data_IF_706211783242
#
_entry.id   IF_706211783242
#
_cell.length_a   1.000
_cell.length_b   1.000
_cell.length_c   1.000
_cell.angle_alpha   90.00
_cell.angle_beta   90.00
_cell.angle_gamma   90.00
#
_symmetry.space_group_name_H-M   'P 1'
#
loop_
_entity.id
_entity.type
_entity.pdbx_description
1 polymer ?
#
# COMPACT_ATOMS: atom_id res chain seq x y z
N UNK A 1 -0.62 5.11 -45.39
CA UNK A 1 -1.79 5.50 -44.38
C UNK A 1 -2.51 4.11 -43.40
N UNK A 2 -2.90 3.54 -43.70
CA UNK A 2 -3.77 3.09 -43.33
C UNK A 2 -2.88 1.77 -42.19
N UNK A 3 -1.47 1.39 -42.43
CA UNK A 3 -0.71 0.84 -41.87
C UNK A 3 -0.10 1.75 -40.55
N UNK A 4 0.41 3.23 -40.64
CA UNK A 4 0.80 4.08 -39.90
C UNK A 4 -0.35 4.10 -38.97
N UNK A 5 -1.75 4.48 -38.79
CA UNK A 5 -2.94 4.20 -38.55
C UNK A 5 -3.11 3.22 -37.21
N UNK A 6 -2.72 1.83 -37.98
CA UNK A 6 -2.55 0.79 -36.92
C UNK A 6 -1.49 0.54 -35.67
N UNK A 7 -0.68 1.27 -36.93
CA UNK A 7 0.99 0.94 -35.58
C UNK A 7 0.62 1.89 -34.63
N UNK A 8 0.34 3.16 -34.65
CA UNK A 8 0.10 4.54 -34.22
C UNK A 8 -0.97 3.71 -32.64
N UNK A 9 -2.33 3.64 -32.91
CA UNK A 9 -3.37 3.26 -31.92
C UNK A 9 -2.61 1.72 -31.32
N UNK A 10 -1.97 0.80 -31.12
CA UNK A 10 -0.97 -0.04 -31.01
C UNK A 10 -0.38 0.49 -29.84
N UNK A 11 0.77 1.40 -30.48
CA UNK A 11 1.33 2.06 -29.43
C UNK A 11 0.49 3.10 -28.09
N UNK A 12 -0.44 3.21 -28.34
CA UNK A 12 -1.42 3.93 -27.47
C UNK A 12 -2.07 3.31 -26.28
N UNK A 13 -2.42 2.42 -26.97
CA UNK A 13 -3.38 0.76 -26.14
C UNK A 13 -2.30 -0.05 -25.46
N UNK A 14 -0.85 0.20 -25.78
CA UNK A 14 0.51 -0.39 -25.14
C UNK A 14 0.84 0.53 -23.73
N UNK A 15 0.81 1.73 -24.24
CA UNK A 15 1.23 3.17 -23.03
C UNK A 15 -0.24 2.93 -22.00
N UNK A 16 -1.24 3.27 -23.19
CA UNK A 16 -2.39 3.09 -21.71
C UNK A 16 -2.35 1.75 -20.99
N UNK A 17 -2.03 0.61 -21.37
CA UNK A 17 -1.64 -0.26 -20.91
C UNK A 17 -0.83 -0.55 -19.10
N UNK A 18 0.28 -0.16 -19.56
CA UNK A 18 1.15 0.30 -19.16
C UNK A 18 1.10 1.50 -17.93
N UNK A 19 0.11 2.33 -18.34
CA UNK A 19 -0.12 3.23 -16.79
C UNK A 19 -1.09 2.69 -16.02
N UNK A 20 -1.76 1.71 -16.47
CA UNK A 20 -3.02 1.06 -15.43
C UNK A 20 -2.08 0.28 -14.85
N UNK A 21 -1.04 -0.19 -14.81
CA UNK A 21 -0.48 -1.09 -14.16
C UNK A 21 0.45 -0.46 -13.10
N UNK A 22 0.51 0.62 -13.15
CA UNK A 22 1.54 0.72 -12.23
C UNK A 22 1.02 1.26 -10.74
N UNK A 23 1.46 0.99 -9.81
CA UNK A 23 0.97 0.87 -8.48
C UNK A 23 1.88 2.26 -7.56
N UNK A 24 1.33 3.21 -7.16
CA UNK A 24 1.56 4.41 -5.77
C UNK A 24 1.31 4.14 -4.77
N UNK A 25 2.11 4.28 -4.09
CA UNK A 25 2.40 4.64 -2.78
C UNK A 25 0.89 5.36 -2.56
N UNK A 26 -0.30 4.98 -1.33
CA UNK A 26 -1.14 5.65 -0.66
C UNK A 26 -1.44 6.52 -0.24
N UNK A 27 -2.24 7.61 -0.19
CA UNK A 27 -2.34 8.99 0.55
C UNK A 27 -3.01 8.77 2.40
N UNK A 28 -2.58 8.74 3.20
CA UNK A 28 -3.04 8.53 4.31
C UNK A 28 -4.22 8.87 5.16
N UNK A 29 -4.68 9.79 4.30
CA UNK A 29 -6.40 10.11 4.07
C UNK A 29 -7.16 9.29 4.04
N UNK A 30 -6.36 8.39 2.75
CA UNK A 30 -7.77 7.55 1.94
C UNK A 30 -7.41 6.36 2.88
N UNK A 31 -6.47 5.99 4.03
CA UNK A 31 -6.62 4.52 5.13
C UNK A 31 -7.53 4.72 6.00
N UNK A 32 -8.28 3.51 6.27
CA UNK A 32 -8.97 3.30 7.66
C UNK A 32 -8.07 2.10 8.29
N UNK A 33 -7.59 1.80 8.93
CA UNK A 33 -6.82 0.69 10.22
C UNK A 33 -8.44 0.42 10.78
N UNK A 34 -8.33 -0.81 10.63
CA UNK A 34 -9.31 -1.36 11.84
C UNK A 34 -9.02 -2.67 12.46
N UNK A 35 -7.37 -3.09 12.61
CA UNK A 35 -6.80 -3.89 13.32
C UNK A 35 -5.57 -3.92 12.87
N UNK A 36 -4.54 -4.15 14.18
CA UNK A 36 -3.31 -4.19 14.11
C UNK A 36 -2.77 -5.40 15.29
N UNK A 37 -2.27 -6.34 14.83
CA UNK A 37 -1.79 -6.93 15.94
C UNK A 37 -0.60 -7.23 15.37
N UNK A 38 0.06 -7.66 16.58
CA UNK A 38 1.63 -7.60 16.72
C UNK A 38 1.82 -8.72 17.91
N UNK A 39 2.83 -10.34 17.28
CA UNK A 39 2.68 -11.15 17.79
C UNK A 39 3.93 -12.03 17.21
N UNK A 40 4.90 -11.57 18.12
CA UNK A 40 6.21 -12.24 18.32
C UNK A 40 7.16 -11.60 16.66
N UNK A 41 6.93 -12.49 15.95
CA UNK A 41 7.64 -12.56 14.03
C UNK A 41 6.56 -12.11 13.47
N UNK A 42 5.10 -11.78 13.57
CA UNK A 42 4.21 -11.68 12.70
C UNK A 42 3.59 -10.23 13.27
N UNK A 43 3.17 -9.23 12.15
CA UNK A 43 2.25 -7.97 12.01
C UNK A 43 1.55 -8.70 11.39
N UNK A 44 -0.32 -8.34 11.75
CA UNK A 44 -1.16 -8.43 11.04
C UNK A 44 -2.11 -7.23 10.75
N UNK A 45 -2.26 -6.39 9.92
CA UNK A 45 -2.87 -5.09 10.00
C UNK A 45 -3.95 -5.15 9.10
N UNK A 46 -5.32 -5.00 9.18
CA UNK A 46 -6.17 -5.05 8.43
C UNK A 46 -7.11 -3.47 8.46
N UNK A 47 -7.38 -3.51 7.02
CA UNK A 47 -7.88 -1.77 6.79
C UNK A 47 -8.40 -1.23 5.43
N UNK A 48 -8.94 -0.47 5.30
CA UNK A 48 -9.76 -0.42 4.07
C UNK A 48 -9.72 1.22 3.62
N UNK A 49 -9.64 1.60 2.31
CA UNK A 49 -9.50 2.46 1.68
C UNK A 49 -11.03 3.35 1.78
N UNK A 50 -11.16 4.82 1.90
CA UNK A 50 -12.07 5.74 1.77
C UNK A 50 -12.89 5.65 0.41
N UNK A 51 -12.10 5.43 -0.47
CA UNK A 51 -12.81 5.38 -1.97
C UNK A 51 -13.27 3.86 -2.34
N UNK A 52 -13.89 3.78 -3.09
CA UNK A 52 -14.39 2.63 -3.16
C UNK A 52 -13.35 2.40 -5.03
N UNK A 53 -13.08 3.53 -5.54
CA UNK A 53 -12.19 3.59 -6.66
C UNK A 53 -10.85 3.34 -6.42
N UNK A 54 -10.36 3.44 -5.23
CA UNK A 54 -9.28 2.59 -5.01
C UNK A 54 -8.99 1.56 -4.74
N UNK A 55 -8.16 0.24 -5.14
CA UNK A 55 -7.64 -0.84 -5.14
C UNK A 55 -6.50 -1.09 -4.37
N UNK A 56 -6.83 -2.16 -3.67
CA UNK A 56 -5.17 -2.32 -2.99
C UNK A 56 -4.53 -3.05 -4.03
N UNK A 57 -3.15 -2.74 -3.81
CA UNK A 57 -2.13 -3.38 -5.07
C UNK A 57 -0.84 -3.88 -4.29
N UNK A 58 -0.93 -4.18 -2.62
CA UNK A 58 0.56 -4.73 -2.15
C UNK A 58 0.58 -3.95 -1.26
N UNK A 59 1.87 -4.04 -0.39
CA UNK A 59 2.78 -3.10 0.35
C UNK A 59 4.26 -3.41 0.34
N UNK A 60 4.91 -1.95 1.29
CA UNK A 60 6.27 -2.76 1.36
C UNK A 60 6.38 -2.41 3.02
N UNK A 61 7.47 -2.67 3.32
CA UNK A 61 8.11 -2.49 4.61
C UNK A 61 9.80 -2.28 4.73
N UNK A 62 9.69 -1.31 5.81
CA UNK A 62 11.23 -1.12 5.65
C UNK A 62 11.29 -1.33 7.58
N UNK A 63 12.74 -1.24 7.85
CA UNK A 63 12.55 -1.48 9.44
C UNK A 63 14.00 -0.84 9.96
N UNK A 64 14.09 0.18 9.93
CA UNK A 64 15.10 1.40 11.13
C UNK A 64 15.06 1.82 11.88
N UNK A 65 16.11 0.44 12.88
CA UNK A 65 16.60 0.61 14.35
C UNK A 65 14.91 -0.21 15.00
N UNK A 66 14.56 0.36 15.95
CA UNK A 66 13.28 -0.13 16.55
C UNK A 66 12.00 0.37 16.36
N UNK A 67 11.69 0.52 14.74
CA UNK A 67 11.05 1.26 13.89
C UNK A 67 10.53 0.33 12.50
N UNK A 68 9.47 0.00 12.56
CA UNK A 68 8.65 -0.35 11.31
C UNK A 68 8.02 0.86 10.43
N UNK A 69 8.18 0.54 9.12
CA UNK A 69 7.57 1.88 8.15
C UNK A 69 6.86 0.87 7.32
N UNK A 70 5.66 0.69 7.19
CA UNK A 70 4.59 0.54 6.42
C UNK A 70 4.01 1.41 5.19
N UNK A 71 4.37 0.46 4.11
CA UNK A 71 3.68 1.56 2.91
C UNK A 71 2.55 0.75 2.33
N UNK A 72 1.60 1.14 2.24
CA UNK A 72 0.08 0.52 1.65
C UNK A 72 0.17 1.26 0.16
N UNK A 73 0.48 0.53 -0.62
CA UNK A 73 0.37 0.18 -2.20
C UNK A 73 -1.12 0.12 -3.20
N UNK A 74 -1.26 1.36 -3.83
CA UNK A 74 -3.17 1.51 -4.39
C UNK A 74 -2.49 1.06 -6.07
N UNK A 75 -3.77 0.85 -6.66
CA UNK A 75 -3.87 1.50 -7.92
C UNK A 75 -4.95 1.48 -8.21
N UNK A 76 -5.27 2.24 -9.64
CA UNK A 76 -6.80 2.91 -10.27
C UNK A 76 -7.42 1.83 -11.02
N UNK A 77 -8.85 1.50 -10.48
CA UNK A 77 -9.55 0.67 -11.73
C UNK A 77 -9.59 -1.09 -11.51
N UNK A 78 -8.20 -1.37 -11.62
CA UNK A 78 -8.41 -2.82 -11.43
C UNK A 78 -7.67 -3.43 -10.22
N UNK A 79 -7.99 -4.96 -9.96
CA UNK A 79 -8.00 -5.41 -8.20
C UNK A 79 -9.18 -5.28 -7.21
N UNK A 80 -9.01 -6.35 -6.17
CA UNK A 80 -10.20 -6.13 -5.03
C UNK A 80 -10.11 -4.52 -4.55
N UNK A 81 -11.18 -4.95 -4.02
CA UNK A 81 -12.39 -4.10 -3.63
C UNK A 81 -12.10 -3.54 -2.18
N UNK A 82 -12.20 -2.43 -1.42
CA UNK A 82 -12.35 -2.10 -0.41
C UNK A 82 -11.17 -2.22 0.64
N UNK A 83 -11.51 -3.66 1.22
CA UNK A 83 -10.46 -3.64 2.22
C UNK A 83 -9.56 -4.30 1.86
N UNK A 84 -8.15 -4.70 2.69
CA UNK A 84 -6.82 -5.12 2.39
C UNK A 84 -6.69 -5.83 4.02
N UNK A 85 -5.34 -7.03 3.68
CA UNK A 85 -5.12 -8.01 5.26
C UNK A 85 -3.48 -7.80 4.18
N UNK A 86 -3.22 -7.47 5.38
CA UNK A 86 -1.88 -7.55 5.45
C UNK A 86 -1.11 -8.45 6.45
N UNK A 87 -0.04 -9.53 6.26
CA UNK A 87 0.58 -10.37 7.26
C UNK A 87 1.71 -10.49 6.78
N UNK A 88 2.95 -9.64 7.86
CA UNK A 88 4.30 -9.23 7.73
C UNK A 88 4.99 -10.39 8.49
N UNK A 89 5.77 -11.58 7.72
CA UNK A 89 6.51 -12.20 8.84
C UNK A 89 8.26 -12.14 8.08
N UNK A 90 8.88 -11.43 9.49
CA UNK A 90 9.94 -10.92 9.58
C UNK A 90 10.69 -11.36 11.04
N UNK A 91 11.98 -12.42 11.34
CA UNK A 91 12.58 -12.11 12.40
C UNK A 91 13.02 -11.00 13.39
N UNK A 92 13.15 -9.60 12.72
CA UNK A 92 13.62 -8.47 12.53
C UNK A 92 12.61 -7.62 13.20
N UNK A 93 11.41 -8.17 13.26
CA UNK A 93 10.21 -7.79 13.98
C UNK A 93 10.15 -8.03 15.61
N UNK A 94 11.02 -9.11 16.03
CA UNK A 94 11.44 -9.44 17.79
C UNK A 94 12.21 -7.93 18.16
N UNK A 95 12.47 -6.77 17.05
CA UNK A 95 13.41 -5.92 17.54
C UNK A 95 12.18 -4.58 17.62
N UNK A 96 11.66 -4.49 17.02
CA UNK A 96 10.96 -3.52 16.51
C UNK A 96 9.75 -3.27 17.72
N UNK A 97 9.52 -2.06 18.12
CA UNK A 97 8.91 -1.33 19.32
C UNK A 97 7.24 -0.68 18.44
N UNK A 98 7.80 -0.10 17.31
CA UNK A 98 6.45 0.64 16.86
C UNK A 98 6.55 0.86 15.32
N UNK A 99 5.38 0.66 15.14
CA UNK A 99 4.98 0.42 13.64
C UNK A 99 4.20 1.97 12.94
N UNK A 100 4.77 2.57 11.97
CA UNK A 100 4.58 3.34 11.51
C UNK A 100 3.63 3.12 10.34
N UNK A 101 2.18 3.48 9.80
CA UNK A 101 2.00 3.33 8.18
C UNK A 101 2.89 4.58 7.74
N UNK A 102 3.11 4.40 6.54
CA UNK A 102 3.98 5.69 5.69
C UNK A 102 2.69 5.85 4.57
N UNK A 103 2.66 7.01 4.60
CA UNK A 103 1.77 7.62 2.94
C UNK A 103 2.88 7.70 1.72
N UNK A 104 2.11 8.23 1.14
CA UNK A 104 3.07 8.59 -0.52
C UNK A 104 4.22 9.93 -0.10
N UNK A 105 4.14 10.42 1.16
CA UNK A 105 5.52 11.18 1.90
C UNK A 105 5.65 10.57 2.71
N UNK A 106 7.18 11.09 2.89
CA UNK A 106 8.06 10.24 3.83
C UNK A 106 8.02 10.48 5.53
N UNK A 107 7.10 11.83 5.42
CA UNK A 107 6.76 12.62 6.25
C UNK A 107 5.16 12.80 6.99
N UNK A 108 4.47 11.74 5.97
CA UNK A 108 2.83 11.56 6.56
C UNK A 108 3.30 10.22 6.71
N UNK A 109 3.18 9.91 8.08
CA UNK A 109 3.56 8.72 8.80
C UNK A 109 2.38 9.14 10.03
N UNK A 110 1.81 7.37 10.41
CA UNK A 110 1.19 7.43 11.17
C UNK A 110 1.42 6.12 12.11
N UNK A 111 1.03 6.45 13.23
CA UNK A 111 1.61 5.16 14.40
C UNK A 111 0.09 4.15 14.36
N UNK A 112 0.27 3.15 13.98
CA UNK A 112 -0.46 1.86 14.05
C UNK A 112 -0.70 0.54 15.40
N UNK A 113 0.91 0.43 15.69
CA UNK A 113 0.83 -0.07 17.18
C UNK A 113 2.72 0.61 17.88
N UNK A 114 2.50 0.25 19.27
CA UNK A 114 1.49 -0.09 20.20
C UNK A 114 0.51 1.32 19.64
N UNK A 115 -0.91 0.97 20.13
CA UNK A 115 -1.80 1.63 20.53
C UNK A 115 -1.52 2.36 21.53
N UNK A 116 -1.69 4.10 20.72
CA UNK A 116 -1.40 4.80 22.48
C UNK A 116 -2.76 4.98 22.15
N UNK A 117 -3.34 4.53 23.39
CA UNK A 117 -4.41 4.98 24.40
C UNK A 117 -4.59 6.55 24.82
N UNK A 118 -5.15 7.42 23.94
CA UNK A 118 -5.35 8.94 24.79
C UNK A 118 -6.19 9.00 25.47
#
# INVERSE_FOLDING_TARGET
MKRIIGIVVIIIVILASWALFKTDPTEMDLLYISSTNFEGETLTTDGSFSSGAIKYSGYDYEIEGDTMYVTIKNRLFIGKSGDFSIEIKDDKLRHVKKVLLQGKETSDTYQIWPYLEE
#
